data_IF_561017756698
#
_entry.id   IF_561017756698
#
_cell.length_a   1.000
_cell.length_b   1.000
_cell.length_c   1.000
_cell.angle_alpha   90.00
_cell.angle_beta   90.00
_cell.angle_gamma   90.00
#
_symmetry.space_group_name_H-M   'P 1'
#
loop_
_entity.id
_entity.type
_entity.pdbx_description
1 polymer ?
#
# COMPACT_ATOMS: atom_id res chain seq x y z
N UNK A 1 10.73 -2.49 -6.24
CA UNK A 1 9.41 -3.50 -6.85
C UNK A 1 8.30 -3.30 -5.68
N UNK A 2 6.73 -3.79 -6.34
CA UNK A 2 5.70 -3.93 -5.41
C UNK A 2 5.13 -5.28 -5.62
N UNK A 3 4.26 -5.98 -4.49
CA UNK A 3 3.57 -6.89 -4.35
C UNK A 3 2.21 -6.92 -3.92
N UNK A 4 1.25 -7.70 -4.73
CA UNK A 4 -0.52 -7.40 -4.05
C UNK A 4 -0.73 -8.56 -3.64
N UNK A 5 -1.35 -8.43 -2.47
CA UNK A 5 -2.08 -9.56 -1.76
C UNK A 5 -3.17 -9.05 -1.55
N UNK A 6 -4.13 -10.16 -0.87
CA UNK A 6 -5.37 -10.11 -0.10
C UNK A 6 -5.80 -9.88 0.87
N UNK A 7 -6.60 -9.22 1.63
CA UNK A 7 -6.47 -8.86 3.33
C UNK A 7 -6.85 -10.44 3.24
N UNK A 8 -6.14 -11.62 4.20
CA UNK A 8 -6.75 -12.55 4.68
C UNK A 8 -6.21 -12.70 6.10
N UNK A 9 -6.58 -13.69 7.12
CA UNK A 9 -6.53 -14.06 8.70
C UNK A 9 -5.17 -14.75 8.36
N UNK A 10 -4.27 -15.27 7.20
CA UNK A 10 -3.12 -16.28 7.16
C UNK A 10 -2.66 -15.31 6.57
N UNK A 11 -1.02 -16.22 6.56
CA UNK A 11 0.00 -15.15 6.10
C UNK A 11 -0.13 -15.04 4.57
N UNK A 12 0.15 -13.96 3.98
CA UNK A 12 -0.55 -12.56 3.22
C UNK A 12 0.76 -13.18 1.93
N UNK A 13 -0.13 -13.79 1.03
CA UNK A 13 0.73 -14.62 -0.29
C UNK A 13 0.35 -13.90 -1.44
N UNK A 14 1.70 -13.59 -2.05
CA UNK A 14 1.91 -12.11 -3.15
C UNK A 14 1.03 -12.79 -4.45
N UNK A 15 -0.05 -12.31 -5.02
CA UNK A 15 -0.96 -12.67 -5.86
C UNK A 15 -0.24 -12.41 -7.15
N UNK A 16 0.16 -11.33 -7.30
CA UNK A 16 1.28 -10.48 -8.35
C UNK A 16 2.44 -9.55 -8.01
N UNK A 17 3.38 -9.52 -8.75
CA UNK A 17 4.41 -8.72 -8.59
C UNK A 17 4.58 -7.64 -9.80
N UNK A 18 4.82 -6.02 -9.75
CA UNK A 18 4.30 -5.03 -9.96
C UNK A 18 6.11 -4.05 -10.25
N UNK A 19 6.26 -3.59 -11.26
CA UNK A 19 7.41 -2.61 -11.05
C UNK A 19 7.29 -1.51 -10.28
N UNK A 20 6.34 -0.71 -10.38
CA UNK A 20 5.83 0.47 -9.87
C UNK A 20 3.98 0.24 -9.76
N UNK A 21 4.08 1.51 -8.64
CA UNK A 21 2.81 1.67 -8.43
C UNK A 21 2.51 3.25 -7.56
N UNK A 22 1.15 3.94 -8.97
CA UNK A 22 1.64 5.45 -8.90
C UNK A 22 0.42 5.50 -7.99
N UNK A 23 0.29 6.45 -7.50
CA UNK A 23 -0.86 7.11 -6.92
C UNK A 23 -1.29 6.56 -5.50
N UNK A 24 -0.76 5.95 -4.29
CA UNK A 24 -0.73 5.63 -3.30
C UNK A 24 -0.48 6.61 -2.10
N UNK A 25 0.06 7.97 -2.35
CA UNK A 25 0.91 8.27 -1.40
C UNK A 25 0.07 10.02 -1.49
N UNK A 26 -0.40 10.48 0.08
CA UNK A 26 -1.64 11.76 -0.28
C UNK A 26 -1.41 12.42 0.91
N UNK A 27 -1.42 13.67 1.03
CA UNK A 27 -1.64 14.26 2.65
C UNK A 27 -2.68 13.84 3.13
N UNK A 28 -3.91 13.13 2.63
CA UNK A 28 -4.89 12.58 3.04
C UNK A 28 -5.11 11.32 3.88
N UNK A 29 -5.30 10.79 5.06
CA UNK A 29 -5.28 9.39 6.06
C UNK A 29 -6.03 8.69 4.82
N UNK A 30 -7.44 8.66 4.66
CA UNK A 30 -7.42 7.47 4.05
C UNK A 30 -8.68 8.42 2.81
N UNK A 31 -8.74 8.12 1.69
CA UNK A 31 -9.31 8.12 0.53
C UNK A 31 -9.66 7.49 -0.80
N UNK A 32 -10.68 7.43 -1.39
CA UNK A 32 -11.15 7.34 -2.71
C UNK A 32 -10.25 7.49 -4.03
N UNK A 33 -9.77 6.66 -4.35
CA UNK A 33 -8.87 7.20 -5.97
C UNK A 33 -8.60 6.52 -6.83
N UNK A 34 -8.07 6.43 -7.67
CA UNK A 34 -7.59 5.72 -9.08
C UNK A 34 -5.87 4.80 -8.83
N UNK A 35 -5.56 4.39 -8.21
CA UNK A 35 -3.84 3.58 -8.41
C UNK A 35 -3.40 3.15 -9.90
N UNK A 36 -2.87 3.58 -10.42
CA UNK A 36 -2.20 2.51 -11.26
C UNK A 36 -0.97 1.40 -11.16
N UNK A 37 -0.86 0.21 -11.26
CA UNK A 37 -0.06 -0.67 -11.30
C UNK A 37 0.99 -0.66 -13.21
N UNK A 38 2.05 -0.41 -12.47
CA UNK A 38 2.53 -0.76 -13.78
C UNK A 38 3.27 -2.00 -13.66
N UNK A 39 3.55 -2.22 -15.18
CA UNK A 39 4.46 -3.59 -15.70
C UNK A 39 3.78 -4.99 -14.64
N UNK A 40 2.79 -5.19 -14.25
CA UNK A 40 1.95 -6.70 -13.35
C UNK A 40 2.48 -7.75 -14.16
N UNK A 41 3.50 -8.62 -13.44
CA UNK A 41 3.69 -9.72 -13.88
C UNK A 41 2.88 -10.89 -14.23
N UNK A 42 1.64 -10.87 -13.71
CA UNK A 42 0.42 -11.94 -14.22
C UNK A 42 -0.77 -11.01 -13.59
N UNK A 43 -0.38 -10.35 -15.00
CA UNK A 43 -2.16 -9.42 -15.19
C UNK A 43 -3.25 -9.88 -15.22
N UNK A 44 -3.60 -11.00 -15.37
CA UNK A 44 -4.22 -11.76 -15.68
C UNK A 44 -4.76 -12.76 -14.77
N UNK A 45 -4.08 -13.24 -14.04
CA UNK A 45 -4.29 -13.84 -12.57
C UNK A 45 -4.75 -12.59 -11.60
N UNK A 46 -4.23 -11.38 -11.44
CA UNK A 46 -4.75 -10.30 -10.67
C UNK A 46 -5.95 -10.08 -11.19
N UNK A 47 -6.47 -9.93 -12.30
CA UNK A 47 -7.78 -9.03 -12.87
C UNK A 47 -8.70 -10.54 -11.93
N UNK A 48 -8.30 -11.76 -12.65
CA UNK A 48 -9.64 -12.82 -11.91
C UNK A 48 -9.56 -12.65 -10.20
N UNK A 49 -8.73 -12.85 -9.99
CA UNK A 49 -8.26 -12.84 -8.65
C UNK A 49 -9.20 -11.80 -8.12
N UNK A 50 -9.25 -10.47 -8.36
CA UNK A 50 -10.14 -9.04 -8.03
C UNK A 50 -11.09 -9.36 -8.62
N UNK A 51 -11.66 -10.11 -9.47
CA UNK A 51 -13.16 -9.59 -10.22
C UNK A 51 -13.57 -11.12 -9.02
N UNK A 52 -12.99 -11.78 -8.67
CA UNK A 52 -13.66 -12.95 -7.65
C UNK A 52 -14.06 -12.46 -6.60
N UNK A 53 -13.32 -12.02 -6.29
CA UNK A 53 -12.89 -10.96 -4.91
C UNK A 53 -14.33 -10.31 -4.68
N UNK A 54 -14.03 -9.26 -5.71
CA UNK A 54 -15.66 -8.79 -5.63
C UNK A 54 -16.92 -9.22 -5.67
N UNK A 55 -16.82 -9.83 -5.91
CA UNK A 55 -18.71 -11.35 -5.96
C UNK A 55 -19.05 -11.53 -4.60
N UNK A 56 -17.69 -11.90 -4.04
CA UNK A 56 -18.42 -12.43 -2.46
C UNK A 56 -17.63 -11.38 -1.22
N UNK A 57 -17.66 -10.13 -1.67
CA UNK A 57 -17.39 -8.53 -1.18
C UNK A 57 -15.78 -8.72 -0.02
N UNK A 58 -15.28 -9.69 -0.59
CA UNK A 58 -13.74 -9.68 0.27
C UNK A 58 -12.74 -8.56 -0.79
N UNK A 59 -13.00 -8.00 -1.58
CA UNK A 59 -11.94 -7.13 -2.33
C UNK A 59 -11.14 -6.25 -1.45
N UNK A 60 -11.12 -6.42 -0.50
CA UNK A 60 -10.09 -5.60 0.16
C UNK A 60 -7.96 -6.02 -0.09
N UNK A 61 -7.14 -5.85 0.06
CA UNK A 61 -5.99 -6.08 0.43
C UNK A 61 -4.70 -4.87 0.51
N UNK A 62 -3.73 -5.18 0.19
CA UNK A 62 -2.81 -4.34 0.50
C UNK A 62 -1.64 -4.45 -0.82
N UNK A 63 -1.32 -3.51 -1.38
CA UNK A 63 -0.33 -3.26 -2.24
C UNK A 63 1.21 -3.19 -0.72
N UNK A 64 2.03 -4.28 -1.37
CA UNK A 64 3.16 -4.26 -0.44
C UNK A 64 4.58 -3.94 -1.39
N UNK A 65 5.32 -3.33 -0.28
CA UNK A 65 6.68 -2.60 -1.17
C UNK A 65 7.45 -3.67 -0.59
N UNK A 66 8.36 -4.38 -1.54
CA UNK A 66 8.91 -5.37 -1.05
C UNK A 66 10.39 -5.04 -1.66
N UNK A 67 11.29 -5.49 -0.45
CA UNK A 67 13.29 -5.36 -0.69
C UNK A 67 13.55 -6.21 -2.14
N UNK A 68 15.14 -5.98 -2.06
CA UNK A 68 15.77 -6.71 -2.95
C UNK A 68 15.77 -8.49 -2.98
N UNK A 69 15.56 -9.16 -1.62
CA UNK A 69 14.73 -10.30 -1.13
C UNK A 69 13.53 -10.62 -1.58
N UNK A 70 13.29 -9.82 -2.10
CA UNK A 70 11.20 -9.91 -2.04
C UNK A 70 11.00 -10.13 -0.78
N UNK A 71 11.52 -9.51 0.12
CA UNK A 71 10.63 -9.48 1.51
C UNK A 71 9.73 -8.45 1.68
N UNK A 72 8.83 -8.16 2.01
CA UNK A 72 7.84 -7.19 2.66
C UNK A 72 8.52 -6.38 3.60
N UNK A 73 8.32 -4.89 3.26
CA UNK A 73 9.16 -3.76 4.14
C UNK A 73 7.85 -2.72 4.57
N UNK A 74 7.20 -2.61 3.94
CA UNK A 74 6.26 -1.99 3.89
C UNK A 74 4.24 -2.43 2.79
N UNK A 75 3.14 -1.93 3.81
CA UNK A 75 1.86 -2.36 2.60
C UNK A 75 0.91 -0.91 3.18
N UNK A 76 0.31 -0.61 1.95
CA UNK A 76 -0.45 0.32 1.63
C UNK A 76 -2.18 -0.60 1.50
N UNK A 77 -2.72 -0.08 2.67
CA UNK A 77 -3.82 -0.95 2.64
C UNK A 77 -5.24 -0.37 1.42
N UNK A 78 -5.90 -1.01 0.69
CA UNK A 78 -6.75 -0.61 -0.32
C UNK A 78 -8.22 -1.33 0.05
N UNK A 79 -9.30 -0.59 0.11
CA UNK A 79 -10.68 -1.27 0.19
C UNK A 79 -10.93 -1.30 -1.09
N UNK A 80 -12.24 -2.07 -1.49
CA UNK A 80 -13.54 -1.79 -1.94
C UNK A 80 -13.36 -1.64 -3.61
N UNK A 81 -12.03 -2.34 -3.79
CA UNK A 81 -11.04 -2.92 -5.23
C UNK A 81 -12.40 -2.60 -6.25
N UNK A 82 -12.32 -2.04 -7.33
CA UNK A 82 -12.69 -1.86 -8.41
C UNK A 82 -11.54 -1.82 -9.96
N UNK A 83 -11.59 -2.81 -11.07
CA UNK A 83 -10.78 -2.69 -12.32
C UNK A 83 -11.48 -1.41 -12.74
N UNK A 84 -11.01 -0.81 -13.36
CA UNK A 84 -11.05 0.32 -14.08
C UNK A 84 -10.57 0.50 -15.75
N UNK A 85 -9.78 -0.28 -15.90
CA UNK A 85 -8.90 -0.21 -16.60
C UNK A 85 -7.75 -1.19 -16.59
N UNK A 86 -7.83 -2.49 -17.76
CA UNK A 86 -6.37 -2.70 -18.44
C UNK A 86 -5.71 -2.87 -19.59
N UNK A 87 -4.38 -2.27 -20.12
CA UNK A 87 -3.65 -2.68 -20.87
C UNK A 87 -2.66 -3.02 -20.87
N UNK A 88 -2.30 -4.39 -21.49
CA UNK A 88 -1.09 -4.87 -21.85
C UNK A 88 -0.88 -5.35 -20.00
N UNK A 89 -0.25 -5.31 -19.67
CA UNK A 89 0.39 -5.56 -18.12
C UNK A 89 0.19 -4.25 -17.20
N UNK A 90 -0.63 -3.17 -17.80
CA UNK A 90 -0.77 -2.09 -17.10
C UNK A 90 -2.37 -2.13 -16.33
N UNK A 91 -2.52 -1.97 -15.33
CA UNK A 91 -3.49 -2.18 -14.33
C UNK A 91 -4.14 -0.94 -13.78
N UNK A 92 -5.32 -0.12 -14.02
CA UNK A 92 -5.71 0.58 -13.35
C UNK A 92 -7.15 0.05 -12.20
N UNK A 93 -6.58 0.79 -11.09
CA UNK A 93 -7.75 0.26 -10.11
C UNK A 93 -8.14 1.46 -8.95
N UNK A 94 -9.55 1.31 -8.99
CA UNK A 94 -10.15 2.06 -7.83
C UNK A 94 -10.30 1.96 -6.41
N UNK A 95 -10.31 2.10 -5.86
CA UNK A 95 -10.81 2.01 -4.34
C UNK A 95 -10.23 3.16 -3.47
N UNK A 96 -10.80 2.69 -2.18
CA UNK A 96 -10.51 3.38 -1.03
C UNK A 96 -9.15 3.04 -0.11
N UNK A 97 -8.22 3.95 -0.44
CA UNK A 97 -6.56 3.60 -0.15
C UNK A 97 -6.28 4.71 1.47
N UNK A 98 -5.54 3.49 2.17
CA UNK A 98 -4.90 3.91 3.27
C UNK A 98 -3.70 4.86 2.77
N UNK A 99 -3.07 5.90 2.56
CA UNK A 99 -2.45 6.48 2.01
C UNK A 99 -1.27 6.92 3.09
N UNK A 100 0.32 6.60 2.47
CA UNK A 100 1.03 6.79 2.74
C UNK A 100 1.14 8.88 2.89
N UNK A 101 1.72 8.92 4.04
CA UNK A 101 2.10 10.55 4.24
C UNK A 101 3.07 10.79 3.16
N UNK A 102 2.67 11.80 2.12
CA UNK A 102 3.31 12.43 1.71
C UNK A 102 4.79 12.69 1.86
N UNK A 103 5.77 13.16 0.60
CA UNK A 103 7.24 13.38 0.98
C UNK A 103 7.54 14.32 1.96
N UNK A 104 6.60 15.38 1.75
CA UNK A 104 6.50 16.68 2.86
C UNK A 104 6.25 16.47 3.96
N UNK A 105 5.24 15.41 4.54
CA UNK A 105 5.02 15.13 5.99
C UNK A 105 6.23 14.09 6.38
N UNK A 106 6.56 13.15 5.36
CA UNK A 106 7.75 12.81 6.44
C UNK A 106 9.32 13.43 6.29
N UNK A 107 8.85 14.46 5.75
CA UNK A 107 10.76 15.75 6.14
C UNK A 107 10.06 16.44 7.38
N UNK A 108 8.46 16.93 7.32
CA UNK A 108 8.20 17.55 8.55
C UNK A 108 8.35 16.62 9.83
N UNK A 109 8.18 15.33 9.32
CA UNK A 109 8.04 14.37 10.49
C UNK A 109 10.06 14.56 11.06
N UNK A 110 10.51 14.46 10.08
CA UNK A 110 12.25 13.82 10.47
C UNK A 110 12.54 15.49 11.11
N UNK A 111 12.39 17.01 10.85
CA UNK A 111 12.72 17.64 11.28
C UNK A 111 12.06 18.21 12.77
N UNK A 112 10.50 17.55 13.12
CA UNK A 112 10.45 17.49 14.47
C UNK A 112 10.72 16.48 14.78
N UNK A 113 11.57 15.56 14.28
CA UNK A 113 11.80 13.92 15.31
C UNK A 113 12.70 14.07 16.77
N UNK A 114 13.55 15.29 16.77
CA UNK A 114 14.08 15.57 17.78
C UNK A 114 13.75 16.15 18.78
N UNK A 115 12.97 16.82 18.45
CA UNK A 115 11.71 17.84 19.32
C UNK A 115 11.00 17.03 19.99
N UNK A 116 10.22 16.31 19.20
CA UNK A 116 9.60 14.92 19.54
C UNK A 116 10.10 14.22 20.95
N UNK A 117 11.13 13.76 20.66
CA UNK A 117 12.66 13.25 21.57
C UNK A 117 12.44 14.04 23.19
N UNK A 118 12.64 15.08 23.03
CA UNK A 118 12.68 15.86 23.76
C UNK A 118 11.71 16.35 24.57
N UNK A 119 10.21 15.90 24.16
CA UNK A 119 9.07 15.88 24.50
C UNK A 119 8.89 14.82 25.77
N UNK A 120 9.60 13.28 25.16
CA UNK A 120 9.19 12.36 25.78
C UNK A 120 10.00 12.64 26.90
N UNK A 121 11.29 12.48 26.52
CA UNK A 121 12.41 13.02 27.89
C UNK A 121 11.47 13.74 29.12
N UNK A 122 10.88 14.61 28.57
CA UNK A 122 10.51 15.94 29.29
C UNK A 122 9.23 15.24 30.39
N UNK A 123 8.56 14.32 29.35
CA UNK A 123 7.85 13.56 30.25
C UNK A 123 7.78 12.13 30.85
N UNK A 124 8.88 11.65 30.66
CA UNK A 124 9.53 10.85 31.22
C UNK A 124 8.95 9.40 30.43
N UNK A 125 8.75 9.88 29.48
CA UNK A 125 8.30 8.32 28.17
C UNK A 125 9.60 7.64 27.65
N UNK A 126 9.80 6.13 27.86
CA UNK A 126 10.79 5.74 27.34
C UNK A 126 10.21 5.07 25.91
N UNK A 127 11.30 5.62 24.93
CA UNK A 127 10.84 5.03 23.66
C UNK A 127 12.25 4.49 22.84
N UNK A 128 11.59 3.32 22.46
CA UNK A 128 12.95 2.19 22.39
C UNK A 128 12.97 1.78 20.73
N UNK A 129 13.90 2.32 20.33
CA UNK A 129 13.77 2.07 18.51
C UNK A 129 14.18 1.22 18.46
N UNK A 130 13.57 0.21 17.41
CA UNK A 130 14.13 -0.77 17.83
C UNK A 130 14.68 -0.76 15.27
#
# INVERSE_FOLDING_TARGET
MFGFTFDSETEPEIIALMDDVRNIESPAGIIYRTIRLINVDDAHNLLSAIENAAKIYENNGFICMLDDTKSIVARTFISNIRILKSKKNNITLYGQVWCHPNQRSKKLFKTKFDEILEIFEDYRVQVVLK
#
